data_IF_636546620843
#
_entry.id   IF_636546620843
#
_cell.length_a   1.000
_cell.length_b   1.000
_cell.length_c   1.000
_cell.angle_alpha   90.00
_cell.angle_beta   90.00
_cell.angle_gamma   90.00
#
_symmetry.space_group_name_H-M   'P 1'
#
loop_
_entity.id
_entity.type
_entity.pdbx_description
1 polymer ?
#
# COMPACT_ATOMS: atom_id res chain seq x y z
N UNK A 1 -19.86 -62.68 -18.25
CA UNK A 1 -20.45 -62.74 -16.55
C UNK A 1 -20.29 -63.12 -15.42
N UNK A 2 -20.00 -62.85 -14.44
CA UNK A 2 -20.56 -61.67 -13.39
C UNK A 2 -19.47 -61.52 -12.47
N UNK A 3 -18.49 -60.53 -12.54
CA UNK A 3 -18.56 -59.39 -11.69
C UNK A 3 -19.73 -59.59 -10.48
N UNK A 4 -18.32 -60.00 -9.06
CA UNK A 4 -19.31 -59.30 -7.68
C UNK A 4 -18.13 -59.15 -7.03
N UNK A 5 -17.86 -57.40 -6.79
CA UNK A 5 -16.99 -56.93 -6.07
C UNK A 5 -17.89 -56.66 -4.59
N UNK A 6 -17.02 -56.87 -3.31
CA UNK A 6 -18.52 -56.63 -1.82
C UNK A 6 -17.81 -55.66 -1.97
N UNK A 7 -18.79 -54.78 -0.41
CA UNK A 7 -19.47 -53.32 -0.38
C UNK A 7 -17.62 -52.28 -0.22
N UNK A 8 -17.48 -51.46 -0.49
CA UNK A 8 -16.80 -50.10 -0.54
C UNK A 8 -17.76 -49.84 1.07
N UNK A 9 -17.25 -49.42 2.28
CA UNK A 9 -17.63 -48.87 3.47
C UNK A 9 -17.02 -47.64 3.00
N UNK A 10 -17.57 -46.77 2.24
CA UNK A 10 -17.07 -45.18 2.37
C UNK A 10 -17.71 -45.20 4.03
N UNK A 11 -16.84 -44.99 4.84
CA UNK A 11 -16.68 -43.96 5.91
C UNK A 11 -15.77 -43.09 5.64
N UNK A 12 -16.95 -42.04 5.39
CA UNK A 12 -16.97 -40.38 5.67
C UNK A 12 -16.22 -40.06 7.02
N UNK A 13 -15.03 -39.88 6.62
CA UNK A 13 -14.43 -38.78 7.83
C UNK A 13 -13.58 -37.74 6.47
N UNK A 14 -14.51 -36.28 6.08
CA UNK A 14 -13.38 -35.53 5.48
C UNK A 14 -13.05 -34.82 6.50
N UNK A 15 -11.95 -35.09 7.00
CA UNK A 15 -10.90 -34.18 8.04
C UNK A 15 -10.91 -32.97 7.20
N UNK A 16 -11.32 -31.58 7.47
CA UNK A 16 -10.69 -30.52 7.06
C UNK A 16 -9.32 -30.48 7.10
N UNK A 17 -8.20 -30.67 5.92
CA UNK A 17 -7.13 -30.61 6.61
C UNK A 17 -6.44 -29.02 6.55
N UNK A 18 -5.70 -28.68 8.01
CA UNK A 18 -5.56 -27.28 7.96
C UNK A 18 -3.86 -27.42 6.87
N UNK A 19 -3.43 -26.23 6.00
CA UNK A 19 -2.37 -26.34 5.23
C UNK A 19 -1.23 -25.50 6.30
N UNK A 20 -0.31 -26.78 6.53
CA UNK A 20 0.85 -25.91 6.99
C UNK A 20 2.52 -26.07 6.44
N UNK A 21 2.87 -24.78 7.07
CA UNK A 21 4.84 -25.28 7.07
C UNK A 21 5.47 -25.04 8.00
N UNK A 22 5.95 -25.78 7.93
CA UNK A 22 7.50 -25.22 9.27
C UNK A 22 9.19 -25.49 8.24
N UNK A 23 9.87 -24.84 9.02
CA UNK A 23 11.11 -24.93 8.88
C UNK A 23 11.78 -23.99 9.70
N UNK A 24 13.26 -24.72 10.08
CA UNK A 24 14.16 -24.17 10.68
C UNK A 24 15.11 -22.88 9.93
N UNK A 25 15.76 -21.92 10.26
CA UNK A 25 16.52 -21.14 9.71
C UNK A 25 17.66 -20.47 10.90
N UNK A 26 18.70 -20.61 10.60
CA UNK A 26 19.86 -20.04 10.83
C UNK A 26 19.76 -18.75 10.96
N UNK A 27 20.16 -18.12 12.69
CA UNK A 27 19.66 -16.98 13.33
C UNK A 27 20.17 -15.56 12.32
N UNK A 28 20.27 -15.21 11.23
CA UNK A 28 21.07 -14.44 11.00
C UNK A 28 20.22 -13.67 10.17
N UNK A 29 20.89 -12.31 9.85
CA UNK A 29 19.84 -11.31 8.62
C UNK A 29 19.36 -12.64 7.21
N UNK A 30 20.37 -12.92 7.00
CA UNK A 30 20.14 -13.92 5.42
C UNK A 30 18.99 -15.03 5.60
N UNK A 31 18.91 -15.35 6.98
CA UNK A 31 18.34 -16.27 7.52
C UNK A 31 16.20 -15.80 7.31
N UNK A 32 16.67 -15.03 8.43
CA UNK A 32 15.40 -13.89 8.18
C UNK A 32 14.54 -13.45 7.07
N UNK A 33 15.58 -12.86 5.98
CA UNK A 33 15.03 -12.60 4.50
C UNK A 33 14.84 -14.00 3.99
N UNK A 34 15.76 -15.29 4.05
CA UNK A 34 14.77 -16.59 3.35
C UNK A 34 13.70 -17.05 3.99
N UNK A 35 13.47 -17.01 5.32
CA UNK A 35 12.20 -16.94 5.93
C UNK A 35 11.15 -16.36 5.66
N UNK A 36 10.93 -14.50 5.60
CA UNK A 36 10.11 -14.03 5.25
C UNK A 36 10.00 -14.13 3.62
N UNK A 37 10.44 -14.78 2.88
CA UNK A 37 10.40 -14.73 1.21
C UNK A 37 9.90 -16.59 0.95
N UNK A 38 10.53 -17.49 2.05
CA UNK A 38 9.27 -18.80 2.07
C UNK A 38 7.96 -18.78 2.79
N UNK A 39 7.66 -17.87 3.50
CA UNK A 39 6.12 -17.83 3.82
C UNK A 39 5.67 -16.81 2.95
N UNK A 40 5.81 -15.85 1.75
CA UNK A 40 4.90 -14.95 1.53
C UNK A 40 5.22 -16.45 -0.35
N UNK A 41 6.17 -17.04 -0.82
CA UNK A 41 5.50 -18.19 -1.55
C UNK A 41 5.11 -19.50 -1.23
N UNK A 42 4.91 -19.60 0.21
CA UNK A 42 3.89 -20.78 0.99
C UNK A 42 2.50 -20.19 0.64
N UNK A 43 2.32 -18.95 1.22
CA UNK A 43 0.85 -18.33 0.94
C UNK A 43 0.30 -18.19 -0.17
N UNK A 44 1.41 -17.98 -1.14
CA UNK A 44 1.01 -17.62 -2.90
C UNK A 44 0.87 -19.05 -3.39
N UNK A 45 0.95 -20.24 -2.28
CA UNK A 45 1.04 -22.12 -2.94
C UNK A 45 -0.51 -21.95 -2.34
N UNK A 46 -0.72 -21.59 -1.06
CA UNK A 46 -1.96 -21.55 -0.55
C UNK A 46 -3.18 -20.51 -1.30
N UNK A 47 -2.77 -20.46 -2.55
CA UNK A 47 -3.87 -19.34 -2.67
C UNK A 47 -3.88 -17.76 -2.47
N UNK A 48 -3.39 -17.25 -1.75
CA UNK A 48 -3.08 -15.73 -1.65
C UNK A 48 -1.79 -15.29 -1.96
N UNK A 49 -1.99 -14.67 -3.39
CA UNK A 49 -0.76 -14.34 -4.22
C UNK A 49 -0.37 -12.90 -3.54
N UNK A 50 1.29 -12.98 -4.27
CA UNK A 50 2.05 -12.14 -3.60
C UNK A 50 1.70 -10.21 -3.02
N UNK A 51 0.79 -10.37 -4.28
CA UNK A 51 0.03 -8.82 -4.31
C UNK A 51 -0.97 -8.47 -3.20
N UNK A 52 -1.51 -9.89 -3.09
CA UNK A 52 -2.46 -10.19 -2.46
C UNK A 52 -2.71 -9.06 -0.63
N UNK A 53 -3.23 -8.92 -0.25
CA UNK A 53 -3.24 -8.20 1.06
C UNK A 53 -3.19 -8.92 2.65
N UNK A 54 -3.90 -9.85 2.08
CA UNK A 54 -3.43 -11.23 3.30
C UNK A 54 -1.83 -11.53 2.61
N UNK A 55 -0.99 -11.79 1.94
CA UNK A 55 0.15 -12.26 1.51
C UNK A 55 1.20 -11.20 2.37
N UNK A 56 0.76 -10.24 2.04
CA UNK A 56 1.64 -8.65 2.05
C UNK A 56 1.70 -8.44 3.89
N UNK A 57 0.76 -8.53 4.81
CA UNK A 57 0.49 -8.65 5.61
C UNK A 57 1.13 -9.63 6.51
N UNK A 58 0.88 -11.02 6.21
CA UNK A 58 1.20 -12.15 6.73
C UNK A 58 2.88 -11.96 6.65
N UNK A 59 3.77 -11.64 5.56
CA UNK A 59 4.80 -11.57 5.43
C UNK A 59 5.88 -10.51 5.87
N UNK A 60 4.87 -9.29 6.34
CA UNK A 60 5.16 -8.26 7.19
C UNK A 60 5.23 -9.30 8.86
N UNK A 61 4.07 -9.66 9.13
CA UNK A 61 4.42 -10.09 10.09
C UNK A 61 5.70 -11.27 10.46
N UNK A 62 5.86 -12.34 9.66
CA UNK A 62 6.99 -12.95 9.73
C UNK A 62 7.92 -11.79 9.68
N UNK A 63 8.47 -11.02 8.80
CA UNK A 63 9.66 -10.35 8.73
C UNK A 63 10.02 -9.74 10.40
N UNK A 64 8.60 -9.10 10.78
CA UNK A 64 8.80 -8.81 11.87
C UNK A 64 9.83 -9.63 13.09
N UNK A 65 8.79 -10.91 13.12
CA UNK A 65 9.02 -11.76 14.50
C UNK A 65 10.09 -12.60 14.15
N UNK A 66 10.72 -12.92 12.83
CA UNK A 66 12.09 -13.45 12.60
C UNK A 66 13.14 -12.30 12.43
N UNK A 67 13.44 -11.04 12.45
CA UNK A 67 13.76 -9.89 12.68
C UNK A 67 14.30 -10.12 14.22
N UNK A 68 13.35 -10.28 15.16
CA UNK A 68 13.11 -10.20 16.90
C UNK A 68 13.78 -11.10 16.99
N UNK A 69 13.17 -12.68 16.24
CA UNK A 69 13.56 -13.92 16.38
C UNK A 69 15.90 -13.98 16.17
N UNK A 70 16.32 -13.56 15.19
CA UNK A 70 17.67 -13.03 14.87
C UNK A 70 18.53 -11.88 16.22
N UNK A 71 17.15 -11.09 16.23
CA UNK A 71 18.18 -9.97 17.00
C UNK A 71 18.17 -10.25 18.65
N UNK A 72 17.01 -10.75 19.05
CA UNK A 72 16.64 -11.01 20.40
C UNK A 72 16.74 -12.34 20.58
N UNK A 73 16.66 -13.10 20.00
CA UNK A 73 16.54 -14.85 20.42
C UNK A 73 17.52 -15.55 19.96
N UNK A 74 18.86 -14.79 19.83
CA UNK A 74 19.94 -15.68 19.29
C UNK A 74 21.02 -16.48 20.26
N UNK A 75 20.97 -17.65 20.17
CA UNK A 75 22.00 -17.95 20.98
C UNK A 75 22.83 -18.38 19.42
N UNK A 76 24.29 -18.41 19.64
CA UNK A 76 25.49 -18.61 18.92
C UNK A 76 25.16 -20.17 18.64
N UNK A 77 25.13 -20.56 16.84
CA UNK A 77 24.93 -21.68 16.71
C UNK A 77 23.39 -22.64 16.68
N UNK A 78 22.23 -21.85 17.40
CA UNK A 78 21.14 -21.95 16.77
C UNK A 78 20.08 -21.29 16.43
N UNK A 79 19.39 -22.49 15.77
CA UNK A 79 18.08 -22.05 14.66
C UNK A 79 17.12 -21.73 14.94
N UNK A 80 16.14 -20.80 14.17
CA UNK A 80 14.53 -20.14 15.04
C UNK A 80 13.70 -21.18 13.85
N UNK A 81 12.74 -21.21 14.39
CA UNK A 81 11.74 -21.67 13.69
C UNK A 81 10.43 -21.00 13.48
N UNK A 82 10.30 -21.24 12.06
CA UNK A 82 9.30 -20.28 11.38
C UNK A 82 7.83 -21.63 11.54
N UNK A 83 6.77 -21.20 11.30
CA UNK A 83 5.22 -22.53 11.28
C UNK A 83 4.14 -21.57 10.97
N UNK A 84 3.60 -21.80 9.92
CA UNK A 84 2.45 -21.50 9.03
C UNK A 84 1.38 -22.18 9.39
N UNK A 85 0.32 -21.58 9.59
CA UNK A 85 -0.82 -22.68 9.69
C UNK A 85 -1.94 -21.74 9.25
N UNK A 86 -2.54 -21.99 7.78
CA UNK A 86 -3.93 -21.86 7.58
C UNK A 86 -5.32 -22.90 8.05
N UNK A 87 -6.17 -21.97 8.43
CA UNK A 87 -7.18 -22.71 9.22
C UNK A 87 -8.01 -23.32 8.04
N UNK A 88 -8.32 -24.63 8.44
CA UNK A 88 -9.32 -25.38 7.27
C UNK A 88 -10.32 -24.84 6.50
N UNK A 89 -11.16 -23.61 7.18
CA UNK A 89 -11.75 -22.68 7.07
C UNK A 89 -11.31 -21.46 5.94
N UNK A 90 -10.24 -21.49 5.84
CA UNK A 90 -9.20 -20.44 5.50
C UNK A 90 -10.07 -19.08 6.09
N UNK A 91 -10.04 -18.94 7.26
CA UNK A 91 -10.58 -17.50 7.56
C UNK A 91 -9.42 -17.03 8.50
N UNK A 92 -8.30 -18.08 8.94
CA UNK A 92 -7.03 -17.36 9.87
C UNK A 92 -5.94 -18.01 8.97
N UNK A 93 -5.26 -16.99 9.11
CA UNK A 93 -3.40 -17.62 9.28
C UNK A 93 -3.21 -17.61 10.82
N UNK A 94 -2.50 -18.43 11.03
CA UNK A 94 -1.30 -18.48 11.88
C UNK A 94 0.39 -18.85 12.19
N UNK A 95 1.19 -17.99 12.80
CA UNK A 95 2.27 -17.52 12.27
C UNK A 95 3.02 -17.63 13.60
N UNK A 96 4.00 -18.62 13.69
CA UNK A 96 4.59 -18.91 14.85
C UNK A 96 6.34 -19.14 14.59
N UNK A 97 6.57 -18.27 15.38
CA UNK A 97 8.12 -18.21 15.21
C UNK A 97 8.67 -18.71 16.88
N UNK A 98 9.45 -19.39 16.94
CA UNK A 98 10.17 -20.28 17.92
C UNK A 98 11.52 -19.69 17.85
N UNK A 99 11.84 -19.06 18.97
CA UNK A 99 13.15 -19.13 19.09
C UNK A 99 14.23 -19.73 20.72
N UNK A 100 15.75 -19.65 20.99
CA UNK A 100 15.99 -20.73 21.92
C UNK A 100 16.52 -20.00 23.02
N UNK A 101 16.30 -18.43 23.39
CA UNK A 101 16.44 -17.53 24.26
C UNK A 101 15.22 -17.49 25.26
N UNK A 102 15.54 -17.86 26.78
CA UNK A 102 14.56 -18.34 27.89
C UNK A 102 14.38 -16.73 28.60
N UNK A 103 14.80 -15.22 27.92
CA UNK A 103 14.80 -14.42 28.66
C UNK A 103 13.37 -13.76 28.42
N UNK A 104 12.24 -13.80 29.58
CA UNK A 104 11.11 -13.52 29.65
C UNK A 104 10.13 -13.68 28.70
N UNK A 105 8.82 -13.47 29.25
CA UNK A 105 7.55 -13.41 28.14
C UNK A 105 7.17 -12.08 27.61
N UNK A 106 7.03 -11.99 26.93
CA UNK A 106 6.32 -10.50 26.22
C UNK A 106 5.69 -9.81 27.47
N UNK A 107 5.29 -8.56 26.82
CA UNK A 107 4.26 -7.40 28.04
C UNK A 107 2.77 -8.15 27.81
N UNK A 108 2.01 -8.35 27.87
CA UNK A 108 0.58 -8.33 27.94
C UNK A 108 0.20 -7.73 26.22
N UNK A 109 0.42 -6.31 25.93
CA UNK A 109 0.10 -5.86 25.25
C UNK A 109 1.64 -5.16 24.82
N UNK A 110 2.33 -5.41 23.53
CA UNK A 110 3.16 -4.51 23.29
C UNK A 110 2.72 -2.83 23.19
N UNK A 111 3.64 -1.71 24.02
CA UNK A 111 3.32 -0.62 23.74
C UNK A 111 4.38 -0.12 22.50
N UNK A 112 3.46 1.05 22.08
CA UNK A 112 4.01 2.14 20.98
C UNK A 112 5.47 2.06 21.54
N UNK A 113 6.27 2.59 20.95
CA UNK A 113 7.80 2.07 21.00
C UNK A 113 7.62 4.17 21.80
N UNK A 114 8.36 4.39 22.61
CA UNK A 114 8.18 5.62 23.12
C UNK A 114 9.15 6.78 22.64
N UNK A 115 10.00 6.21 21.82
CA UNK A 115 11.23 7.02 20.77
C UNK A 115 10.70 6.45 19.15
N UNK A 116 9.79 7.12 18.43
CA UNK A 116 9.08 6.88 16.97
C UNK A 116 10.54 6.86 16.11
N UNK A 117 11.92 7.15 16.38
CA UNK A 117 13.17 7.03 15.70
C UNK A 117 13.73 5.96 16.40
N UNK A 118 13.67 4.81 17.35
CA UNK A 118 13.97 3.78 17.67
C UNK A 118 14.39 2.73 16.30
N UNK A 119 15.69 2.40 16.04
CA UNK A 119 15.42 0.83 15.20
C UNK A 119 15.27 0.15 15.95
N UNK A 120 15.06 0.00 17.08
CA UNK A 120 14.63 -1.09 17.84
C UNK A 120 13.43 -1.36 18.81
N UNK A 121 12.54 -2.31 18.62
CA UNK A 121 11.16 -2.51 19.27
C UNK A 121 10.06 -2.69 18.49
N UNK A 122 9.78 -1.82 17.83
CA UNK A 122 8.94 -1.93 16.47
C UNK A 122 8.01 -2.80 16.27
N UNK A 123 8.62 -4.01 15.73
CA UNK A 123 8.48 -4.99 15.27
C UNK A 123 7.40 -5.65 15.81
N UNK A 124 7.19 -5.72 17.37
CA UNK A 124 6.25 -6.69 18.06
C UNK A 124 5.22 -5.56 18.08
N UNK A 125 4.86 -4.55 18.17
CA UNK A 125 3.97 -3.38 18.28
C UNK A 125 3.40 -3.44 16.85
N UNK A 126 3.87 -3.67 15.75
CA UNK A 126 3.64 -3.60 14.39
C UNK A 126 2.55 -5.05 14.07
N UNK A 127 3.22 -5.64 14.43
CA UNK A 127 2.72 -7.21 14.60
C UNK A 127 1.42 -7.22 15.53
N UNK A 128 1.65 -6.67 16.74
CA UNK A 128 -0.11 -6.47 17.76
C UNK A 128 -0.96 -5.32 17.02
N UNK A 129 -0.86 -4.63 15.86
CA UNK A 129 -1.61 -3.69 15.47
C UNK A 129 -2.34 -4.84 13.97
N UNK A 130 -1.35 -5.72 13.78
CA UNK A 130 -1.97 -6.62 12.29
C UNK A 130 -2.57 -7.73 12.75
N UNK A 131 -2.50 -8.75 14.09
CA UNK A 131 -2.79 -9.69 14.36
C UNK A 131 -4.46 -9.84 15.28
N UNK A 132 -5.45 -10.41 15.25
CA UNK A 132 -6.24 -10.59 16.31
C UNK A 132 -5.78 -10.82 17.16
N UNK A 133 -5.00 -12.04 17.59
CA UNK A 133 -4.27 -12.34 18.35
C UNK A 133 -3.02 -11.99 18.55
N UNK A 134 -2.08 -11.79 19.45
CA UNK A 134 -0.63 -12.09 19.71
C UNK A 134 -0.32 -13.14 21.27
N UNK A 135 0.53 -14.01 21.12
CA UNK A 135 0.52 -14.50 21.93
C UNK A 135 1.93 -15.11 22.74
N UNK A 136 2.36 -15.15 23.58
CA UNK A 136 3.76 -16.23 23.78
C UNK A 136 3.70 -17.31 24.61
N UNK A 137 3.89 -18.34 23.86
CA UNK A 137 3.91 -19.65 24.81
C UNK A 137 5.41 -20.51 25.23
N UNK A 138 5.50 -21.29 26.02
CA UNK A 138 6.83 -22.18 26.21
C UNK A 138 7.06 -22.97 24.97
N UNK A 139 8.20 -23.12 24.42
CA UNK A 139 8.13 -24.20 23.64
C UNK A 139 7.77 -25.48 23.90
N UNK A 140 6.62 -25.63 23.02
CA UNK A 140 6.00 -27.32 23.07
C UNK A 140 6.69 -28.52 23.27
N UNK A 141 8.05 -28.44 22.62
CA UNK A 141 8.80 -29.15 22.45
C UNK A 141 9.73 -29.81 23.69
N UNK A 142 9.82 -28.95 24.66
CA UNK A 142 10.58 -29.34 26.07
C UNK A 142 12.02 -28.85 25.34
N UNK A 143 12.48 -27.60 26.64
CA UNK A 143 13.86 -27.57 26.67
C UNK A 143 13.68 -25.50 26.18
N UNK A 144 14.89 -25.02 26.21
CA UNK A 144 14.64 -23.20 26.83
C UNK A 144 14.37 -22.72 25.38
N UNK A 145 13.06 -21.44 25.43
CA UNK A 145 13.08 -20.97 24.32
C UNK A 145 11.25 -20.60 24.32
N UNK A 146 10.90 -19.48 23.52
CA UNK A 146 9.98 -19.33 23.59
C UNK A 146 8.96 -19.53 21.85
N UNK A 147 8.04 -19.71 21.97
CA UNK A 147 7.31 -19.34 20.89
C UNK A 147 6.29 -18.24 20.89
N UNK A 148 6.62 -17.38 19.72
CA UNK A 148 5.68 -16.05 19.48
C UNK A 148 4.81 -16.45 18.56
N UNK A 149 2.98 -16.64 18.41
CA UNK A 149 2.21 -16.59 18.20
C UNK A 149 0.99 -15.84 17.65
N UNK A 150 1.22 -14.87 16.49
CA UNK A 150 0.24 -14.59 15.88
C UNK A 150 -0.42 -14.94 15.11
N UNK A 151 -1.81 -14.58 14.78
CA UNK A 151 -3.10 -15.13 14.24
C UNK A 151 -3.76 -14.04 13.57
N UNK A 152 -4.33 -14.04 12.24
CA UNK A 152 -4.71 -13.02 11.48
C UNK A 152 -5.86 -13.67 10.53
N UNK A 153 -7.36 -12.77 11.20
CA UNK A 153 -8.72 -13.60 10.84
C UNK A 153 -8.73 -12.71 9.28
N UNK A 154 -9.18 -13.33 8.48
CA UNK A 154 -9.35 -13.35 7.11
C UNK A 154 -10.53 -12.40 6.37
N UNK A 155 -11.21 -12.06 7.25
CA UNK A 155 -12.81 -11.79 7.01
C UNK A 155 -13.01 -10.55 6.23
N UNK A 156 -13.39 -11.17 4.99
CA UNK A 156 -14.49 -10.63 4.11
C UNK A 156 -15.01 -9.56 3.33
N UNK A 157 -14.22 -9.23 1.78
CA UNK A 157 -14.62 -8.84 0.57
C UNK A 157 -13.84 -9.18 -0.09
N UNK A 158 -13.41 -10.32 -0.50
CA UNK A 158 -12.30 -10.67 -1.35
C UNK A 158 -13.31 -10.88 -2.88
N UNK A 159 -13.61 -10.37 -4.04
CA UNK A 159 -13.55 -10.81 -5.49
C UNK A 159 -12.36 -11.47 -5.96
N UNK A 160 -12.91 -12.42 -6.08
CA UNK A 160 -11.82 -13.25 -7.25
C UNK A 160 -10.96 -12.82 -7.73
N UNK A 161 -9.59 -12.38 -7.65
CA UNK A 161 -8.58 -11.61 -8.34
C UNK A 161 -7.46 -12.97 -8.81
N UNK A 162 -7.72 -13.25 -9.98
CA UNK A 162 -7.02 -13.98 -10.94
C UNK A 162 -5.34 -13.40 -10.57
N UNK A 163 -3.96 -14.40 -11.14
CA UNK A 163 -2.98 -14.61 -10.85
C UNK A 163 -2.39 -13.27 -11.42
N UNK A 164 -1.62 -12.85 -10.83
CA UNK A 164 -0.03 -11.73 -11.39
C UNK A 164 1.02 -12.30 -11.33
N UNK A 165 1.31 -12.80 -12.73
CA UNK A 165 2.52 -12.72 -13.37
C UNK A 165 3.31 -12.08 -14.07
N UNK A 166 4.05 -12.09 -14.78
CA UNK A 166 4.35 -11.10 -15.97
C UNK A 166 3.23 -10.49 -16.93
N UNK A 167 2.14 -11.05 -16.82
CA UNK A 167 1.12 -10.97 -17.67
C UNK A 167 0.09 -9.85 -16.93
N UNK A 168 0.15 -10.13 -15.49
CA UNK A 168 -0.64 -9.06 -14.31
C UNK A 168 -0.27 -7.41 -14.14
N UNK A 169 1.01 -7.76 -14.87
CA UNK A 169 1.77 -6.08 -14.65
C UNK A 169 1.30 -5.69 -16.47
N UNK A 170 1.28 -6.63 -17.12
CA UNK A 170 0.49 -6.09 -18.52
C UNK A 170 -0.97 -5.78 -18.53
N UNK A 171 -1.57 -6.58 -17.84
CA UNK A 171 -3.13 -7.11 -17.82
C UNK A 171 -3.49 -5.59 -16.39
N UNK A 172 -2.66 -5.22 -15.45
CA UNK A 172 -2.79 -3.45 -15.37
C UNK A 172 -2.71 -2.77 -15.80
N UNK A 173 -1.66 -2.62 -16.59
CA UNK A 173 -1.79 -1.50 -18.02
C UNK A 173 -3.00 -1.79 -18.70
N UNK A 174 -3.31 -2.58 -19.25
CA UNK A 174 -4.16 -2.87 -20.02
C UNK A 174 -6.10 -2.42 -19.56
N UNK A 175 -5.60 -2.53 -18.22
CA UNK A 175 -7.02 -2.17 -17.76
C UNK A 175 -7.03 -0.55 -17.78
N UNK A 176 -5.66 0.30 -17.65
CA UNK A 176 -5.58 1.84 -17.04
C UNK A 176 -5.53 2.14 -19.03
N UNK A 177 -5.10 1.36 -19.44
CA UNK A 177 -5.23 1.92 -21.08
C UNK A 177 -7.12 2.07 -21.42
N UNK A 178 -7.38 0.99 -20.67
CA UNK A 178 -9.10 1.01 -21.08
C UNK A 178 -10.13 2.40 -19.67
N UNK A 179 -9.56 2.64 -18.85
CA UNK A 179 -9.78 3.81 -17.97
C UNK A 179 -9.36 5.27 -18.56
N UNK A 180 -8.37 5.21 -19.15
CA UNK A 180 -8.04 6.22 -20.25
C UNK A 180 -8.80 6.95 -21.33
N UNK A 181 -9.13 5.59 -21.97
CA UNK A 181 -9.61 5.26 -23.61
C UNK A 181 -11.20 5.57 -23.39
N UNK A 182 -11.82 5.29 -22.28
CA UNK A 182 -13.37 5.79 -21.36
C UNK A 182 -13.32 7.13 -21.20
N UNK A 183 -12.26 7.88 -20.47
CA UNK A 183 -12.52 9.45 -19.62
C UNK A 183 -12.19 9.84 -21.48
N UNK A 184 -11.30 9.52 -22.07
CA UNK A 184 -10.51 10.04 -23.32
C UNK A 184 -12.28 10.44 -24.42
N UNK A 185 -12.65 9.57 -24.30
CA UNK A 185 -14.04 9.03 -25.20
C UNK A 185 -15.27 10.03 -24.56
N UNK A 186 -15.44 10.15 -23.53
CA UNK A 186 -16.46 11.02 -22.73
C UNK A 186 -16.47 12.29 -22.39
N UNK A 187 -14.53 12.87 -22.27
CA UNK A 187 -14.54 14.16 -23.04
C UNK A 187 -14.72 14.61 -23.71
N UNK A 188 -14.17 13.95 -25.48
CA UNK A 188 -14.40 14.10 -26.28
C UNK A 188 -16.21 14.29 -26.81
N UNK A 189 -16.75 14.07 -25.99
CA UNK A 189 -18.24 13.89 -26.77
C UNK A 189 -18.60 12.66 -28.10
N UNK A 190 -19.37 13.12 -28.83
CA UNK A 190 -20.04 12.03 -29.75
C UNK A 190 -19.11 12.20 -30.99
N UNK A 191 -18.24 13.26 -31.10
CA UNK A 191 -17.49 13.31 -32.54
C UNK A 191 -16.51 12.63 -33.08
N UNK A 192 -16.21 11.05 -32.42
CA UNK A 192 -15.16 10.57 -32.62
C UNK A 192 -13.80 10.77 -32.21
N UNK A 193 -12.79 9.70 -32.41
CA UNK A 193 -11.22 10.52 -31.91
C UNK A 193 -10.47 9.85 -32.52
N UNK A 194 -9.34 10.43 -32.84
CA UNK A 194 -7.95 9.43 -32.84
C UNK A 194 -8.19 8.34 -31.34
N UNK A 195 -7.28 7.43 -32.07
CA UNK A 195 -7.02 6.35 -31.35
C UNK A 195 -6.93 6.75 -30.44
N UNK A 196 -6.58 6.11 -29.02
CA UNK A 196 -6.75 6.74 -27.72
C UNK A 196 -5.38 5.96 -26.92
N UNK A 197 -4.84 4.72 -27.48
CA UNK A 197 -4.30 4.09 -27.44
C UNK A 197 -2.73 4.62 -27.08
N UNK A 198 -2.16 5.42 -28.09
CA UNK A 198 -0.89 6.03 -28.23
C UNK A 198 -0.92 6.62 -26.90
N UNK A 199 -1.62 7.85 -26.42
CA UNK A 199 -2.05 8.69 -25.86
C UNK A 199 -1.50 7.87 -24.55
N UNK A 200 -2.39 7.15 -23.94
CA UNK A 200 -2.47 6.54 -22.79
C UNK A 200 -0.89 5.01 -22.88
N UNK A 201 -0.81 4.80 -23.89
CA UNK A 201 0.97 4.13 -23.65
C UNK A 201 2.21 5.30 -23.54
N UNK A 202 1.60 6.54 -23.76
CA UNK A 202 2.91 7.50 -23.90
C UNK A 202 2.98 8.21 -21.94
N UNK A 203 1.88 8.23 -20.89
CA UNK A 203 1.30 8.48 -20.04
C UNK A 203 1.94 7.18 -19.31
N UNK A 204 1.60 6.28 -19.22
CA UNK A 204 1.98 4.63 -19.12
C UNK A 204 3.07 4.71 -18.90
N UNK A 205 3.66 5.37 -19.82
CA UNK A 205 5.53 4.84 -19.36
C UNK A 205 5.77 5.90 -18.94
N UNK A 206 5.61 7.20 -18.76
CA UNK A 206 6.09 8.15 -18.15
C UNK A 206 5.83 7.67 -16.18
N UNK A 207 4.64 7.54 -16.21
CA UNK A 207 4.02 6.83 -14.74
C UNK A 207 4.94 5.87 -14.11
N UNK A 208 5.79 5.18 -15.24
CA UNK A 208 6.60 4.14 -14.81
C UNK A 208 7.84 4.08 -14.82
N UNK A 209 8.46 5.85 -15.24
CA UNK A 209 9.66 6.00 -15.22
C UNK A 209 10.65 5.63 -13.52
N UNK A 210 11.61 5.30 -13.56
CA UNK A 210 12.41 4.59 -12.65
C UNK A 210 12.79 5.30 -11.21
N UNK A 211 12.94 6.56 -11.76
CA UNK A 211 13.15 7.76 -10.47
C UNK A 211 11.89 7.57 -9.41
N UNK A 212 11.18 7.48 -9.98
CA UNK A 212 9.46 7.60 -9.01
C UNK A 212 9.62 6.37 -8.24
N UNK A 213 8.80 6.79 -6.74
CA UNK A 213 8.79 5.70 -5.46
C UNK A 213 7.91 6.16 -5.48
N UNK A 214 6.61 6.93 -5.17
CA UNK A 214 5.80 6.70 -4.90
C UNK A 214 4.43 7.74 -6.64
N UNK A 215 5.05 8.79 -6.59
CA UNK A 215 4.16 8.93 -8.18
C UNK A 215 4.25 7.86 -9.11
N UNK A 216 3.95 7.01 -8.72
CA UNK A 216 3.77 5.64 -9.95
C UNK A 216 2.58 5.34 -10.31
N UNK A 217 2.45 4.20 -11.13
CA UNK A 217 1.06 3.64 -11.83
C UNK A 217 0.48 2.88 -10.57
N UNK A 218 0.79 2.82 -9.25
CA UNK A 218 -0.12 2.29 -7.89
C UNK A 218 -0.66 4.01 -7.63
N UNK A 219 -0.06 4.70 -7.41
CA UNK A 219 -0.55 6.17 -7.05
C UNK A 219 -1.56 6.59 -7.66
N UNK A 220 -1.76 6.61 -9.62
CA UNK A 220 -2.47 6.81 -10.57
C UNK A 220 -3.49 5.87 -10.32
N UNK A 221 -3.19 4.34 -9.96
CA UNK A 221 -4.70 4.05 -9.94
C UNK A 221 -5.63 4.37 -9.23
N UNK A 222 -4.90 4.53 -7.17
CA UNK A 222 -5.31 4.67 -6.29
C UNK A 222 -6.29 6.37 -6.75
N UNK A 223 -5.70 7.40 -6.98
CA UNK A 223 -6.57 8.74 -7.88
C UNK A 223 -7.75 8.33 -8.16
N UNK A 224 -7.20 7.46 -9.34
CA UNK A 224 -8.51 7.57 -10.29
C UNK A 224 -9.43 6.69 -9.28
N UNK A 225 -9.25 5.80 -8.62
CA UNK A 225 -10.10 5.04 -7.87
C UNK A 225 -11.33 6.06 -7.06
N UNK A 226 -10.57 6.96 -6.20
CA UNK A 226 -10.99 7.71 -5.62
C UNK A 226 -11.69 8.82 -6.26
N UNK A 227 -11.80 8.83 -7.37
CA UNK A 227 -12.17 10.13 -8.64
C UNK A 227 -13.50 9.15 -9.08
N UNK A 228 -13.53 7.95 -8.62
CA UNK A 228 -14.23 7.39 -9.25
C UNK A 228 -15.54 7.33 -8.26
N UNK A 229 -15.24 6.81 -6.91
CA UNK A 229 -15.63 7.20 -5.54
C UNK A 229 -16.69 8.55 -4.93
N UNK A 230 -16.01 9.28 -5.96
CA UNK A 230 -15.93 11.07 -5.43
C UNK A 230 -17.12 11.17 -6.83
N UNK A 231 -17.29 10.82 -7.77
CA UNK A 231 -17.81 10.66 -9.43
C UNK A 231 -18.80 11.98 -9.05
N UNK A 232 -20.06 11.47 -8.02
CA UNK A 232 -21.30 12.19 -8.18
C UNK A 232 -20.86 13.74 -7.61
N UNK A 233 -19.53 14.28 -7.22
CA UNK A 233 -19.26 15.47 -6.56
C UNK A 233 -18.66 16.00 -7.64
N UNK A 234 -18.49 15.54 -8.72
CA UNK A 234 -17.86 16.68 -10.07
C UNK A 234 -19.04 16.80 -11.23
N UNK A 235 -18.40 18.02 -11.91
CA UNK A 235 -19.98 18.68 -12.62
C UNK A 235 -19.25 17.57 -14.09
N UNK A 236 -17.74 17.53 -14.26
CA UNK A 236 -17.32 16.35 -15.48
C UNK A 236 -16.01 16.01 -15.23
N UNK A 237 -16.75 14.49 -14.58
CA UNK A 237 -15.72 13.67 -13.92
C UNK A 237 -14.34 12.80 -15.23
N UNK A 238 -15.09 13.22 -16.61
CA UNK A 238 -14.08 12.72 -17.31
C UNK A 238 -13.14 13.51 -17.53
N UNK A 239 -13.25 14.65 -17.30
CA UNK A 239 -12.46 16.06 -17.37
C UNK A 239 -11.37 15.63 -16.06
N UNK A 240 -11.91 15.66 -14.72
CA UNK A 240 -11.16 15.07 -13.61
C UNK A 240 -10.45 13.83 -13.76
N UNK A 241 -10.74 13.20 -14.59
CA UNK A 241 -10.28 11.67 -14.97
C UNK A 241 -8.96 12.08 -15.55
N UNK A 242 -8.76 13.05 -17.18
CA UNK A 242 -8.14 13.23 -17.52
C UNK A 242 -6.69 14.06 -17.10
N UNK A 243 -7.76 15.32 -15.89
CA UNK A 243 -6.67 15.57 -15.04
C UNK A 243 -5.85 14.71 -14.21
N UNK A 244 -6.44 13.76 -13.77
CA UNK A 244 -5.70 12.73 -13.10
C UNK A 244 -4.61 11.88 -13.46
N UNK A 245 -4.32 11.37 -14.95
CA UNK A 245 -3.70 11.08 -15.46
C UNK A 245 -2.24 11.92 -16.10
N UNK A 246 -3.20 13.42 -15.95
CA UNK A 246 -1.90 14.45 -16.37
C UNK A 246 -0.96 14.87 -15.50
N UNK A 247 -1.71 14.99 -13.76
CA UNK A 247 -1.24 16.31 -12.87
C UNK A 247 -0.02 15.84 -12.86
N UNK A 248 0.59 14.77 -12.52
CA UNK A 248 2.25 14.08 -12.23
C UNK A 248 3.10 13.35 -13.55
N UNK A 249 2.20 13.66 -14.67
CA UNK A 249 2.83 13.22 -15.63
C UNK A 249 4.09 13.50 -16.54
N UNK A 250 4.38 14.76 -15.94
CA UNK A 250 5.97 15.19 -15.87
C UNK A 250 6.25 15.23 -14.43
N UNK A 251 7.25 14.41 -14.15
CA UNK A 251 7.98 14.45 -12.64
C UNK A 251 9.47 14.22 -12.44
N UNK A 252 9.82 15.22 -12.10
CA UNK A 252 11.18 15.26 -11.54
C UNK A 252 11.48 15.95 -10.39
N UNK A 253 11.83 15.01 -9.39
CA UNK A 253 11.75 15.40 -7.76
C UNK A 253 12.71 16.83 -7.41
N UNK A 254 13.68 16.85 -7.85
CA UNK A 254 14.51 18.36 -8.28
C UNK A 254 14.17 19.39 -9.32
N UNK A 255 12.82 19.29 -9.41
CA UNK A 255 12.51 20.11 -10.04
C UNK A 255 11.13 21.07 -9.31
N UNK A 256 10.86 22.71 -9.28
CA UNK A 256 9.55 22.90 -8.96
C UNK A 256 8.28 23.32 -9.63
N UNK A 257 8.11 22.68 -11.26
CA UNK A 257 7.28 23.26 -12.23
C UNK A 257 6.98 22.07 -12.91
N UNK A 258 6.89 21.07 -12.00
CA UNK A 258 6.11 19.88 -12.45
C UNK A 258 4.77 19.93 -12.75
N UNK A 259 4.21 20.54 -12.32
CA UNK A 259 2.44 20.39 -12.38
C UNK A 259 2.34 21.31 -13.80
N UNK A 260 3.06 22.54 -13.92
CA UNK A 260 2.97 23.33 -14.83
C UNK A 260 3.35 22.66 -16.38
N UNK A 261 4.40 21.74 -16.04
CA UNK A 261 5.06 20.91 -17.59
C UNK A 261 3.75 19.88 -18.05
N UNK A 262 3.28 19.42 -16.68
CA UNK A 262 2.34 18.49 -17.10
C UNK A 262 0.89 19.04 -17.26
N UNK A 263 0.43 20.20 -17.26
CA UNK A 263 -0.27 21.06 -17.86
C UNK A 263 -0.22 20.99 -19.10
N UNK A 264 1.05 21.63 -19.43
CA UNK A 264 1.94 22.23 -20.53
C UNK A 264 1.03 20.60 -21.13
N UNK A 265 1.49 19.59 -20.95
CA UNK A 265 1.69 18.34 -21.87
C UNK A 265 -0.17 17.72 -22.21
N UNK A 266 -0.48 18.38 -21.43
CA UNK A 266 -2.10 17.99 -21.40
C UNK A 266 -2.44 18.99 -22.45
N UNK A 267 -2.32 20.27 -22.40
CA UNK A 267 -2.55 21.44 -23.96
C UNK A 267 -1.84 21.14 -24.72
N UNK A 268 -0.87 20.15 -25.26
CA UNK A 268 -0.55 19.60 -26.45
C UNK A 268 -1.07 18.25 -26.77
N UNK A 269 -1.21 17.27 -26.07
CA UNK A 269 -1.83 16.17 -26.27
C UNK A 269 -2.95 15.85 -26.64
N UNK A 270 -4.14 16.70 -25.83
CA UNK A 270 -5.56 16.78 -25.83
C UNK A 270 -5.85 17.25 -26.76
N UNK A 271 -5.86 18.33 -27.66
CA UNK A 271 -6.30 19.22 -28.65
C UNK A 271 -6.07 18.08 -29.83
N UNK A 272 -4.37 17.02 -29.73
CA UNK A 272 -4.76 16.54 -30.89
C UNK A 272 -5.29 14.75 -30.54
N UNK A 273 -5.27 14.45 -29.44
CA UNK A 273 -6.67 13.67 -29.32
C UNK A 273 -7.65 13.95 -29.56
N UNK A 274 -8.49 15.19 -30.04
CA UNK A 274 -9.67 15.39 -30.60
C UNK A 274 -10.80 16.19 -29.21
N UNK A 275 -10.01 16.19 -28.07
CA UNK A 275 -10.78 16.92 -26.74
C UNK A 275 -11.24 18.24 -27.22
N UNK A 276 -12.03 18.56 -27.12
CA UNK A 276 -13.00 20.39 -27.29
C UNK A 276 -11.85 21.16 -26.22
N UNK A 277 -11.47 22.55 -27.06
CA UNK A 277 -10.81 23.89 -26.16
C UNK A 277 -11.00 23.75 -24.85
N UNK A 278 -12.19 23.99 -24.90
CA UNK A 278 -12.71 24.13 -23.42
C UNK A 278 -13.00 23.23 -22.21
N UNK A 279 -12.66 22.03 -22.61
CA UNK A 279 -12.01 20.99 -21.87
C UNK A 279 -11.20 20.60 -21.67
N UNK A 280 -9.82 21.30 -22.51
CA UNK A 280 -8.28 21.31 -22.83
C UNK A 280 -7.91 21.93 -21.57
N UNK A 281 -8.52 23.29 -21.49
CA UNK A 281 -8.20 24.43 -20.67
C UNK A 281 -8.69 23.91 -19.19
N UNK A 282 -9.76 23.26 -19.14
CA UNK A 282 -10.21 23.04 -17.73
C UNK A 282 -8.72 21.59 -16.97
N UNK A 283 -9.16 20.82 -18.37
CA UNK A 283 -7.73 19.70 -17.05
C UNK A 283 -6.66 20.25 -17.18
N UNK A 284 -6.05 21.32 -17.87
CA UNK A 284 -4.86 21.95 -17.63
C UNK A 284 -4.91 23.24 -16.19
N UNK A 285 -6.35 23.44 -16.06
CA UNK A 285 -6.39 23.99 -14.70
C UNK A 285 -6.14 23.41 -13.45
N UNK A 286 -6.87 22.24 -13.57
CA UNK A 286 -7.29 21.22 -12.82
C UNK A 286 -5.73 20.77 -12.55
N UNK A 287 -4.82 20.28 -13.26
CA UNK A 287 -3.24 19.86 -13.39
C UNK A 287 -2.19 21.00 -12.59
N UNK A 288 -2.93 22.28 -12.84
CA UNK A 288 -2.09 23.43 -12.06
C UNK A 288 -3.04 23.61 -10.36
N UNK A 289 -3.87 23.26 -10.41
CA UNK A 289 -4.64 23.42 -9.20
C UNK A 289 -3.66 22.32 -8.01
N UNK A 290 -3.36 21.65 -8.75
CA UNK A 290 -2.33 20.26 -7.55
C UNK A 290 -1.11 21.12 -6.98
N UNK A 291 -1.07 21.94 -7.49
CA UNK A 291 0.12 22.72 -6.85
C UNK A 291 -0.08 23.03 -5.02
N UNK A 292 -0.99 23.42 -5.58
CA UNK A 292 -2.15 24.14 -3.82
C UNK A 292 -2.79 23.57 -3.36
N UNK A 293 -3.35 22.66 -3.68
CA UNK A 293 -5.03 21.58 -3.56
C UNK A 293 -5.76 22.88 -2.61
N UNK A 294 -5.90 23.96 -3.05
CA UNK A 294 -7.22 24.82 -3.03
C UNK A 294 -7.84 25.43 -3.16
N UNK A 295 -9.07 24.15 -4.15
CA UNK A 295 -10.09 24.63 -4.94
C UNK A 295 -11.06 25.83 -4.32
N UNK A 296 -11.51 26.57 -5.03
CA UNK A 296 -12.61 27.67 -4.75
C UNK A 296 -13.99 26.83 -4.18
N UNK A 297 -14.55 27.11 -3.30
CA UNK A 297 -15.86 25.93 -2.80
C UNK A 297 -16.72 26.00 -3.96
N UNK A 298 -16.87 26.75 -4.85
CA UNK A 298 -17.69 26.32 -6.30
C UNK A 298 -16.94 25.77 -6.93
N UNK A 299 -15.88 25.57 -7.14
CA UNK A 299 -15.22 24.67 -7.97
C UNK A 299 -15.30 23.11 -7.84
N UNK A 300 -16.43 22.42 -8.29
CA UNK A 300 -16.77 21.10 -7.71
C UNK A 300 -15.80 20.45 -8.42
N UNK A 301 -15.25 20.41 -9.78
CA UNK A 301 -14.42 19.35 -10.08
C UNK A 301 -12.97 19.44 -9.56
N UNK A 302 -12.40 20.62 -9.07
CA UNK A 302 -11.13 20.84 -8.48
C UNK A 302 -11.05 20.07 -7.18
N UNK A 303 -12.39 20.47 -6.70
CA UNK A 303 -12.55 19.55 -4.90
C UNK A 303 -12.33 18.27 -5.44
N UNK A 304 -12.99 17.34 -6.52
CA UNK A 304 -13.05 16.39 -6.29
C UNK A 304 -11.65 15.48 -6.86
N UNK A 305 -10.96 16.19 -7.69
CA UNK A 305 -9.17 15.90 -8.04
C UNK A 305 -8.42 16.31 -7.24
N UNK A 306 -8.85 17.50 -5.78
CA UNK A 306 -7.89 17.85 -4.69
C UNK A 306 -7.85 16.80 -3.87
N UNK A 307 -9.14 16.15 -3.19
CA UNK A 307 -9.61 15.39 -2.53
C UNK A 307 -9.02 13.90 -2.85
N UNK A 308 -9.38 13.20 -4.13
CA UNK A 308 -8.97 12.15 -5.07
C UNK A 308 -7.21 12.36 -4.47
N UNK A 309 -6.25 13.32 -4.69
CA UNK A 309 -4.82 13.01 -5.10
C UNK A 309 -4.76 12.87 -3.46
N UNK A 310 -5.21 13.84 -2.42
CA UNK A 310 -4.79 14.17 -1.57
C UNK A 310 -5.03 12.56 -0.41
N UNK A 311 -6.17 11.81 -0.88
CA UNK A 311 -6.64 10.69 -0.27
C UNK A 311 -6.25 9.69 0.44
N UNK A 312 -4.66 9.40 0.28
CA UNK A 312 -3.77 8.89 0.85
C UNK A 312 -3.18 9.36 2.23
N UNK A 313 -3.69 10.85 2.38
CA UNK A 313 -3.76 10.79 3.71
C UNK A 313 -4.37 10.31 4.91
N UNK A 314 -5.59 9.96 4.31
CA UNK A 314 -7.03 9.30 4.45
C UNK A 314 -6.46 7.50 5.20
N UNK A 315 -5.29 7.34 4.34
CA UNK A 315 -5.11 6.04 4.59
C UNK A 315 -5.02 5.31 5.89
N UNK A 316 -5.89 4.08 5.97
CA UNK A 316 -5.14 3.27 7.39
C UNK A 316 -3.57 3.70 7.88
N UNK A 317 -3.13 3.97 9.28
CA UNK A 317 -1.66 4.25 9.56
C UNK A 317 -0.83 3.21 9.19
N UNK A 318 -0.93 1.34 8.52
CA UNK A 318 -0.42 0.69 7.76
C UNK A 318 0.04 1.51 6.48
N UNK A 319 -0.75 1.83 5.49
CA UNK A 319 -0.46 2.17 4.23
C UNK A 319 0.13 3.50 4.35
N UNK A 320 -0.33 4.53 5.31
CA UNK A 320 0.69 5.84 5.04
C UNK A 320 1.88 5.96 5.61
N UNK A 321 2.26 4.82 6.58
CA UNK A 321 3.64 4.68 6.98
C UNK A 321 4.25 4.04 5.48
N UNK A 322 3.82 3.24 4.86
CA UNK A 322 4.66 2.97 3.44
C UNK A 322 4.62 3.94 2.25
N UNK A 323 3.51 4.98 2.23
CA UNK A 323 3.54 6.40 1.72
C UNK A 323 4.54 7.10 2.29
N UNK A 324 4.74 7.46 3.10
CA UNK A 324 5.76 8.41 3.71
C UNK A 324 7.27 7.86 3.77
N UNK A 325 7.91 6.23 3.57
CA UNK A 325 8.90 5.72 3.16
C UNK A 325 9.05 5.70 1.69
N UNK A 326 7.80 5.56 0.84
CA UNK A 326 7.99 5.94 -0.66
C UNK A 326 8.09 7.23 -0.79
N UNK A 327 7.67 8.66 -0.13
CA UNK A 327 8.20 9.74 -0.21
C UNK A 327 9.88 9.95 -0.20
N UNK A 328 9.91 9.43 1.23
CA UNK A 328 11.15 9.55 1.68
C UNK A 328 12.49 9.33 0.54
N UNK A 329 12.07 8.10 0.33
CA UNK A 329 12.93 7.38 -0.80
C UNK A 329 13.42 7.90 -2.32
N UNK A 330 11.83 8.37 -3.08
CA UNK A 330 12.02 9.41 -4.16
C UNK A 330 12.83 10.98 -3.92
N UNK A 331 12.64 11.38 -2.69
CA UNK A 331 13.79 12.24 -2.46
C UNK A 331 14.99 12.05 -1.43
N UNK A 332 15.40 10.89 -1.85
CA UNK A 332 16.75 10.43 -1.43
C UNK A 332 17.68 11.29 -1.45
N UNK A 333 17.51 11.92 -2.68
CA UNK A 333 18.68 12.93 -2.72
C UNK A 333 19.01 13.80 -1.78
N UNK A 334 17.95 14.61 -1.70
CA UNK A 334 17.86 15.46 -0.19
C UNK A 334 18.30 15.15 0.71
N UNK A 335 19.43 15.83 1.61
CA UNK A 335 20.04 15.66 3.02
C UNK A 335 18.83 15.55 3.95
N UNK A 336 19.34 14.74 4.90
CA UNK A 336 17.87 14.02 5.89
C UNK A 336 16.82 15.66 6.96
N UNK A 337 17.84 16.52 7.42
CA UNK A 337 17.08 17.67 8.08
C UNK A 337 16.46 18.40 7.26
N UNK A 338 16.76 18.87 5.98
CA UNK A 338 16.52 19.13 5.04
C UNK A 338 15.28 18.67 4.44
N UNK A 339 15.23 17.67 3.96
CA UNK A 339 13.71 16.88 4.03
C UNK A 339 12.75 16.94 4.98
N UNK A 340 13.25 16.52 6.16
CA UNK A 340 12.62 17.07 7.24
C UNK A 340 11.64 18.36 7.35
N UNK A 341 12.61 19.18 7.51
CA UNK A 341 12.51 20.35 7.33
C UNK A 341 11.49 21.16 6.38
N UNK A 342 11.28 20.84 5.02
CA UNK A 342 10.74 20.80 3.95
C UNK A 342 9.71 20.37 4.01
N UNK A 343 9.42 18.53 4.05
CA UNK A 343 7.95 17.74 4.20
C UNK A 343 7.18 18.20 5.45
N UNK A 344 7.66 18.91 6.50
CA UNK A 344 7.27 19.39 7.69
C UNK A 344 6.15 20.75 7.53
N UNK A 345 7.22 21.40 6.37
CA UNK A 345 6.55 22.74 5.91
C UNK A 345 5.33 22.95 4.81
N UNK A 346 4.96 21.61 4.13
CA UNK A 346 4.30 20.90 3.17
C UNK A 346 3.14 20.66 4.19
N UNK A 347 3.26 19.69 5.14
CA UNK A 347 2.15 19.57 6.00
C UNK A 347 1.81 20.30 6.90
N UNK A 348 2.34 21.39 7.17
CA UNK A 348 1.74 22.53 8.00
C UNK A 348 1.09 23.08 7.17
N UNK A 349 1.16 23.44 6.02
CA UNK A 349 0.45 23.71 4.44
C UNK A 349 -0.62 23.60 4.25
N UNK A 350 -0.85 22.43 4.38
CA UNK A 350 -1.97 21.08 4.03
C UNK A 350 -3.14 21.62 5.76
N UNK A 351 -2.46 21.48 6.97
CA UNK A 351 -2.99 21.67 7.89
C UNK A 351 -3.79 23.32 7.95
N UNK A 352 -2.62 24.01 7.79
CA UNK A 352 -3.24 25.06 7.48
C UNK A 352 -4.44 25.69 6.59
N UNK A 353 -5.05 24.99 5.51
CA UNK A 353 -6.36 24.43 5.04
C UNK A 353 -7.71 24.78 6.13
N UNK A 354 -8.29 25.47 5.94
CA UNK A 354 -9.92 25.40 6.76
C UNK A 354 -10.34 23.62 6.61
N UNK A 355 -10.06 23.51 5.41
CA UNK A 355 -10.35 22.05 5.60
C UNK A 355 -9.57 21.25 4.22
N UNK A 356 -9.18 19.92 4.88
CA UNK A 356 -8.04 19.51 3.91
C UNK A 356 -9.00 18.66 2.21
N UNK A 357 -9.36 18.15 3.07
CA UNK A 357 -10.85 17.63 1.96
C UNK A 357 -11.73 18.81 1.83
N UNK A 358 -12.68 18.51 0.51
CA UNK A 358 -13.74 20.06 0.15
C UNK A 358 -14.62 19.24 -0.37
N UNK A 359 -14.46 17.97 -0.38
CA UNK A 359 -16.68 17.38 -0.84
C UNK A 359 -16.71 17.07 0.18
N UNK A 360 -18.76 16.56 0.49
CA UNK A 360 -18.97 16.41 1.61
C UNK A 360 -18.38 14.80 1.79
N UNK A 361 -18.29 14.06 1.08
CA UNK A 361 -17.61 12.50 1.18
C UNK A 361 -16.46 12.75 2.07
N UNK A 362 -15.14 13.59 1.64
CA UNK A 362 -14.04 13.44 1.98
C UNK A 362 -14.20 14.32 3.79
N UNK A 363 -14.70 15.37 3.82
CA UNK A 363 -14.87 15.81 4.95
C UNK A 363 -15.48 15.14 5.94
N UNK A 364 -16.29 13.95 6.10
CA UNK A 364 -17.17 12.69 6.87
C UNK A 364 -16.34 11.81 6.60
N UNK A 365 -15.44 11.06 5.78
CA UNK A 365 -15.02 9.87 5.77
C UNK A 365 -13.64 10.19 6.01
N UNK A 366 -13.04 10.96 5.82
CA UNK A 366 -11.19 11.12 5.44
C UNK A 366 -10.20 12.33 6.39
N UNK A 367 -11.27 13.48 6.52
CA UNK A 367 -10.65 14.60 7.06
C UNK A 367 -10.06 14.34 8.52
N UNK A 368 -10.75 13.51 9.75
CA UNK A 368 -10.45 13.23 10.67
C UNK A 368 -8.92 11.77 10.61
N UNK A 369 -8.93 11.18 9.67
CA UNK A 369 -7.72 10.27 9.70
C UNK A 369 -6.38 10.94 8.92
N UNK A 370 -6.97 12.18 7.85
CA UNK A 370 -5.99 12.46 7.57
C UNK A 370 -5.38 13.16 8.40
N UNK A 371 -6.17 14.37 9.17
CA UNK A 371 -5.21 15.16 10.00
C UNK A 371 -4.34 14.56 11.48
N UNK A 372 -4.90 13.18 11.52
CA UNK A 372 -4.47 12.03 13.02
C UNK A 372 -3.10 12.13 12.20
N UNK A 373 -3.12 11.31 10.71
CA UNK A 373 -1.77 10.63 10.68
C UNK A 373 -1.07 11.72 9.91
N UNK A 374 -1.18 12.84 9.39
CA UNK A 374 -0.35 14.35 9.56
C UNK A 374 -0.09 14.63 10.70
N UNK A 375 -0.89 14.89 11.86
CA UNK A 375 -0.33 15.17 13.30
C UNK A 375 0.55 14.20 13.51
N UNK A 376 0.68 13.09 13.62
CA UNK A 376 1.59 12.00 14.06
C UNK A 376 2.91 12.06 12.55
N UNK A 377 3.01 12.41 11.42
CA UNK A 377 4.28 12.60 10.68
C UNK A 377 4.78 14.13 11.68
N UNK A 378 4.40 15.14 11.36
CA UNK A 378 4.83 15.98 12.04
C UNK A 378 5.46 15.94 13.13
N UNK A 379 5.28 15.11 14.61
CA UNK A 379 5.65 14.97 15.18
C UNK A 379 6.77 14.34 15.32
N UNK A 380 6.91 13.17 14.42
CA UNK A 380 8.38 12.31 14.28
C UNK A 380 9.10 13.24 13.42
N UNK A 381 8.56 14.16 12.15
CA UNK A 381 9.38 15.17 12.13
C UNK A 381 9.99 15.91 12.63
N UNK A 382 9.89 16.49 13.91
CA UNK A 382 9.81 17.32 14.81
C UNK A 382 11.15 17.06 15.64
N UNK A 383 11.04 15.76 15.65
CA UNK A 383 11.88 15.27 17.18
C UNK A 383 13.57 15.35 16.60
N UNK A 384 14.75 16.16 17.18
CA UNK A 384 15.61 15.87 16.87
C UNK A 384 16.38 14.97 16.45
N UNK A 385 16.89 14.47 15.83
CA UNK A 385 18.07 13.20 16.11
C UNK A 385 19.19 13.25 17.28
N UNK A 386 19.20 12.12 17.95
CA UNK A 386 20.12 12.00 19.06
C UNK A 386 21.65 12.53 18.10
N UNK A 387 22.46 13.11 19.01
CA UNK A 387 23.89 13.20 18.37
C UNK A 387 24.15 12.09 18.72
N UNK A 388 25.27 11.97 17.51
CA UNK A 388 25.97 10.84 16.96
C UNK A 388 27.09 10.30 18.13
N UNK A 389 26.83 8.78 18.63
CA UNK A 389 27.78 8.52 19.62
C UNK A 389 28.99 8.68 19.13
#
# INVERSE_FOLDING_TARGET
MTTETPPIERTGQSSAHAEEFSMCFTSTPRGARLARRLASHRLDAWGFPYESEVNETVTLVVAELSANAVTHGRVSGRDFRLSLTLAAARDLVRVEVTDTRDDGFLPARPCAPQDPEAEEGRGLWLVSCLTSRLSVEPRKEGGPGKTVRAELELCGKVPAIREVGKNGRMADTDVLRARFARALEGARGSGGGPDPAPYADNLLARWQEPQRHYHTLAHLTAVLDHVDELEAYADDPDVVRLAAWFHDAVYLPDRSENEERSARLAERALPEAGVPEAKVAEVARLVRLTVTHDPADDDRDGQVLCDADLAILASPPSAYAVYTAAVRAEYHFVPGDAFREGRAAVLRQLLALPRLFRTSYGQEHWEATARYNIGGELEMLSTPAPPPS
#
